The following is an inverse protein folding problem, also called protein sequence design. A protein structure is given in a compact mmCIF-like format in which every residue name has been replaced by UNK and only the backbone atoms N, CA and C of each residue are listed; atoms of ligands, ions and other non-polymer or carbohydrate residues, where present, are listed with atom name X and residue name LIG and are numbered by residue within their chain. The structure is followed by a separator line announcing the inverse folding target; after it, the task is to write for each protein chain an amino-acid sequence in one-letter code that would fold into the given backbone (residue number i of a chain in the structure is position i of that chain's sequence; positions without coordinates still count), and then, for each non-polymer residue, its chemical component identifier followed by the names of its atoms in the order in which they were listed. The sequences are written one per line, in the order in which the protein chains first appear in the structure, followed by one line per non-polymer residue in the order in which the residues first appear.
data_IF_057931604722
#
_entry.id   IF_057931604722
#
_cell.length_a   1.000
_cell.length_b   1.000
_cell.length_c   1.000
_cell.angle_alpha   90.00
_cell.angle_beta   90.00
_cell.angle_gamma   90.00
#
_symmetry.space_group_name_H-M   'P 1'
#
loop_
_entity.id
_entity.type
_entity.pdbx_description
1 polymer ?
#
# COMPACT_ATOMS: atom_id res chain seq x y z
N UNK A 1 -13.88 11.12 4.11
CA UNK A 1 -14.78 12.56 4.83
C UNK A 1 -13.64 13.72 4.36
N UNK A 2 -14.71 14.85 4.36
CA UNK A 2 -13.61 16.01 3.79
C UNK A 2 -13.62 17.28 4.59
N UNK A 3 -12.59 17.92 4.99
CA UNK A 3 -12.55 18.99 5.77
C UNK A 3 -13.43 20.35 5.40
N UNK A 4 -13.68 20.66 6.07
CA UNK A 4 -14.58 22.24 5.85
C UNK A 4 -14.24 23.33 6.06
N UNK A 5 -13.55 24.40 5.12
CA UNK A 5 -12.87 25.00 5.38
C UNK A 5 -13.90 26.61 5.15
N UNK A 6 -14.13 27.30 5.86
CA UNK A 6 -14.40 28.63 5.27
C UNK A 6 -13.88 30.06 6.35
N UNK A 7 -14.30 31.28 5.85
CA UNK A 7 -13.59 32.42 6.33
C UNK A 7 -14.55 32.85 7.46
N UNK A 8 -14.46 34.05 8.39
CA UNK A 8 -15.27 34.85 8.92
C UNK A 8 -14.60 36.30 8.82
N UNK A 9 -15.10 37.61 8.51
CA UNK A 9 -14.61 38.72 8.72
C UNK A 9 -15.53 39.26 9.70
N UNK A 10 -15.20 40.18 10.37
CA UNK A 10 -15.73 41.17 11.59
C UNK A 10 -15.50 42.29 10.86
N UNK A 11 -15.63 43.34 10.21
CA UNK A 11 -15.32 44.36 10.10
C UNK A 11 -15.40 45.28 10.89
N UNK A 12 -14.17 45.99 11.33
CA UNK A 12 -14.20 46.80 12.39
C UNK A 12 -13.79 48.28 12.07
N UNK A 13 -14.31 49.59 12.68
CA UNK A 13 -13.60 50.67 12.59
C UNK A 13 -13.20 51.26 14.03
N UNK A 14 -12.71 52.22 14.35
CA UNK A 14 -12.05 52.87 15.55
C UNK A 14 -13.17 53.18 16.58
N UNK A 15 -14.33 52.66 16.46
CA UNK A 15 -15.01 53.22 17.00
C UNK A 15 -16.78 52.26 17.32
N UNK A 16 -16.61 51.22 16.45
CA UNK A 16 -17.95 50.36 15.86
C UNK A 16 -17.50 49.19 15.19
N UNK A 17 -17.68 48.03 15.33
CA UNK A 17 -17.89 46.86 14.65
C UNK A 17 -19.39 46.53 13.54
N UNK A 18 -19.07 46.42 12.66
CA UNK A 18 -20.07 45.64 11.62
C UNK A 18 -20.95 44.53 12.12
N UNK A 19 -21.66 43.46 11.46
CA UNK A 19 -21.82 42.35 11.45
C UNK A 19 -20.96 41.29 10.78
N UNK A 20 -20.47 40.09 11.48
CA UNK A 20 -19.73 38.86 10.82
C UNK A 20 -20.09 38.71 9.03
N UNK A 21 -19.63 39.05 8.15
CA UNK A 21 -19.36 38.18 6.87
C UNK A 21 -18.89 36.88 6.90
N UNK A 22 -19.66 36.04 6.43
CA UNK A 22 -19.04 34.76 6.26
C UNK A 22 -18.87 34.00 4.43
N UNK A 23 -17.59 33.46 4.54
CA UNK A 23 -17.76 32.93 2.95
C UNK A 23 -18.62 31.64 2.71
N UNK A 24 -18.28 31.90 1.19
CA UNK A 24 -18.83 30.18 1.70
C UNK A 24 -18.21 29.12 2.15
N UNK A 25 -18.84 28.22 2.30
CA UNK A 25 -17.94 27.08 2.44
C UNK A 25 -17.17 25.65 1.31
N UNK A 26 -15.84 25.91 1.73
CA UNK A 26 -14.87 24.47 0.51
C UNK A 26 -14.57 23.69 1.21
N UNK A 27 -15.38 22.54 0.52
CA UNK A 27 -14.89 21.36 1.22
C UNK A 27 -13.56 20.62 0.78
N UNK A 28 -12.67 20.73 1.44
CA UNK A 28 -11.41 19.74 0.93
C UNK A 28 -11.27 18.07 1.38
N UNK A 29 -10.98 17.49 0.52
CA UNK A 29 -11.37 15.80 0.63
C UNK A 29 -10.04 15.50 0.98
N UNK A 30 -9.63 13.99 1.64
CA UNK A 30 -8.56 13.16 1.29
C UNK A 30 -8.26 13.17 0.08
N UNK A 31 -7.09 13.32 0.17
CA UNK A 31 -6.02 12.76 -1.52
C UNK A 31 -6.02 11.69 -1.17
N UNK A 32 -5.83 10.99 -2.54
CA UNK A 32 -5.70 9.30 -1.98
C UNK A 32 -4.52 9.04 -2.15
N UNK A 33 -3.86 7.91 -1.30
CA UNK A 33 -2.18 7.52 -1.66
C UNK A 33 -1.61 6.97 -2.88
N UNK A 34 -0.62 7.46 -2.91
CA UNK A 34 0.14 6.67 -3.97
C UNK A 34 1.55 5.76 -3.82
N UNK A 35 2.17 5.27 -4.95
CA UNK A 35 2.87 4.22 -4.72
C UNK A 35 3.91 5.49 -5.42
N UNK A 36 5.04 5.97 -5.36
CA UNK A 36 6.21 6.54 -6.25
C UNK A 36 7.21 5.26 -7.15
N UNK A 37 7.20 4.10 -6.18
CA UNK A 37 7.90 3.33 -7.13
C UNK A 37 7.51 1.98 -6.33
N UNK A 38 8.02 1.03 -7.48
CA UNK A 38 7.80 -0.18 -7.06
C UNK A 38 9.24 -1.43 -7.55
N UNK A 39 9.81 -2.01 -6.63
CA UNK A 39 10.73 -3.21 -7.12
C UNK A 39 10.94 -4.27 -6.83
N UNK A 40 10.97 -5.36 -7.34
CA UNK A 40 11.17 -6.39 -7.20
C UNK A 40 12.78 -7.08 -6.87
N UNK A 41 13.86 -7.76 -5.94
CA UNK A 41 14.74 -7.76 -6.11
C UNK A 41 15.31 -9.24 -5.42
N UNK A 42 16.44 -9.80 -5.70
CA UNK A 42 17.20 -9.34 -6.87
C UNK A 42 16.41 -9.62 -8.28
N UNK A 43 16.95 -8.63 -8.93
CA UNK A 43 16.70 -9.15 -10.45
C UNK A 43 17.07 -10.27 -11.24
N UNK A 44 18.02 -11.15 -11.06
CA UNK A 44 18.14 -12.32 -11.58
C UNK A 44 18.53 -13.71 -10.10
N UNK A 45 17.56 -13.91 -9.20
CA UNK A 45 17.51 -14.29 -8.22
C UNK A 45 17.57 -15.65 -8.53
N UNK A 46 18.66 -16.74 -7.27
CA UNK A 46 18.59 -17.83 -7.85
C UNK A 46 18.04 -18.30 -6.84
N UNK A 47 17.64 -19.88 -6.61
CA UNK A 47 16.93 -20.83 -5.39
C UNK A 47 17.32 -20.44 -4.30
N UNK A 48 18.54 -20.10 -3.78
CA UNK A 48 19.16 -19.81 -2.62
C UNK A 48 18.83 -18.30 -1.94
N UNK A 49 18.24 -17.52 -2.68
CA UNK A 49 18.00 -16.00 -2.56
C UNK A 49 16.62 -15.58 -1.99
N UNK A 50 16.43 -15.03 -0.89
CA UNK A 50 15.63 -14.21 -0.63
C UNK A 50 15.36 -13.31 -1.54
N UNK A 51 13.81 -12.62 -2.01
CA UNK A 51 13.30 -12.16 -2.75
C UNK A 51 12.60 -10.77 -1.96
N UNK A 52 13.04 -9.24 -2.30
CA UNK A 52 12.61 -8.36 -1.31
C UNK A 52 11.72 -7.55 -2.64
N UNK A 53 10.99 -6.92 -2.24
CA UNK A 53 9.56 -6.03 -2.66
C UNK A 53 10.09 -4.56 -2.04
N UNK A 54 10.20 -3.61 -2.62
CA UNK A 54 10.51 -2.66 -2.33
C UNK A 54 9.54 -1.22 -2.63
N UNK A 55 8.84 -0.11 -1.80
CA UNK A 55 8.04 0.75 -2.73
C UNK A 55 8.15 1.88 -1.77
N UNK A 56 7.39 2.70 -2.53
CA UNK A 56 7.68 4.21 -2.07
C UNK A 56 6.49 4.71 -1.40
N UNK A 57 5.82 4.94 -0.80
CA UNK A 57 4.63 5.29 -0.28
C UNK A 57 4.61 6.68 0.04
N UNK A 58 3.82 7.20 -0.32
CA UNK A 58 3.53 9.26 -0.38
C UNK A 58 1.66 9.10 -0.43
N UNK A 59 1.72 9.85 0.65
CA UNK A 59 -0.02 10.52 1.05
C UNK A 59 0.24 12.02 1.43
N UNK A 60 -0.45 12.60 1.44
CA UNK A 60 -0.16 14.33 1.48
C UNK A 60 -0.56 14.50 2.93
N UNK A 61 -1.43 13.91 3.34
CA UNK A 61 -1.82 14.26 4.92
C UNK A 61 -1.55 13.32 5.75
N UNK A 62 -0.55 12.33 5.68
CA UNK A 62 0.01 10.99 6.39
C UNK A 62 1.62 12.00 6.65
N UNK A 63 1.69 12.98 5.73
CA UNK A 63 3.32 13.88 5.78
C UNK A 63 3.21 14.88 6.76
N UNK A 64 1.60 15.43 6.28
CA UNK A 64 1.29 16.97 6.90
C UNK A 64 1.53 17.14 8.67
N UNK A 65 2.44 17.88 8.82
CA UNK A 65 2.68 18.17 10.46
C UNK A 65 1.41 18.63 10.96
N UNK A 66 0.05 18.76 10.66
CA UNK A 66 -0.74 19.40 10.81
C UNK A 66 -2.27 18.78 10.46
N UNK A 67 -2.42 17.69 11.15
CA UNK A 67 -4.14 16.57 10.87
C UNK A 67 -4.36 17.49 12.07
N UNK A 68 -5.37 18.14 12.16
CA UNK A 68 -6.48 19.16 12.77
C UNK A 68 -7.74 18.48 13.13
N UNK A 69 -8.19 17.41 12.11
CA UNK A 69 -9.46 16.49 12.56
C UNK A 69 -9.28 15.46 13.03
N UNK A 70 -7.89 14.78 13.54
CA UNK A 70 -7.59 13.94 14.65
C UNK A 70 -7.55 12.21 13.95
N UNK A 71 -8.31 12.36 13.13
CA UNK A 71 -8.23 11.45 11.75
C UNK A 71 -6.71 10.62 11.78
N UNK A 72 -6.22 10.07 12.54
CA UNK A 72 -4.92 9.47 12.66
C UNK A 72 -4.73 8.34 11.10
N UNK A 73 -4.74 8.91 10.00
CA UNK A 73 -3.94 8.24 8.71
C UNK A 73 -2.74 7.34 9.30
N UNK A 74 -2.44 6.25 8.68
CA UNK A 74 -1.65 4.88 8.90
C UNK A 74 -1.62 4.54 7.39
N UNK A 75 -0.29 3.73 7.28
CA UNK A 75 -0.16 3.23 5.79
C UNK A 75 -0.66 1.91 5.75
N UNK A 76 -1.49 1.17 5.47
CA UNK A 76 -1.92 -0.11 5.63
C UNK A 76 -1.81 -0.80 4.02
N UNK A 77 -1.00 -0.10 3.62
CA UNK A 77 -0.31 -0.88 1.67
C UNK A 77 -0.74 -2.04 1.49
N UNK A 78 -1.59 -3.15 0.97
CA UNK A 78 -1.44 -4.27 1.04
C UNK A 78 -0.82 -4.47 -0.13
N UNK A 79 0.01 -5.90 -0.45
CA UNK A 79 1.04 -6.44 -1.05
C UNK A 79 0.24 -7.76 -1.39
N UNK A 80 0.56 -7.79 -3.11
CA UNK A 80 0.63 -9.51 -3.33
C UNK A 80 1.40 -10.12 -4.52
N UNK A 81 2.02 -11.13 -3.85
CA UNK A 81 2.93 -11.92 -4.87
C UNK A 81 2.34 -12.58 -5.12
N UNK A 82 2.40 -12.99 -6.67
CA UNK A 82 2.39 -13.88 -7.73
C UNK A 82 3.61 -15.09 -7.74
N UNK A 83 3.05 -16.29 -7.84
CA UNK A 83 4.03 -16.66 -8.17
C UNK A 83 3.44 -17.79 -9.88
N UNK A 84 4.23 -18.22 -10.65
CA UNK A 84 4.08 -19.04 -11.80
C UNK A 84 5.17 -19.43 -11.84
N UNK A 85 4.91 -21.29 -11.53
CA UNK A 85 5.59 -22.35 -12.29
C UNK A 85 5.19 -22.96 -13.65
N UNK A 86 6.42 -23.70 -13.95
CA UNK A 86 6.72 -24.04 -15.71
C UNK A 86 6.01 -25.50 -15.41
N UNK A 87 6.17 -25.89 -14.30
CA UNK A 87 5.69 -27.42 -13.82
C UNK A 87 3.76 -27.49 -13.75
N UNK A 88 3.30 -26.60 -13.62
CA UNK A 88 1.91 -26.22 -13.32
C UNK A 88 1.34 -24.57 -13.74
N UNK A 89 0.53 -24.72 -14.64
CA UNK A 89 -0.57 -23.83 -15.30
C UNK A 89 -1.01 -22.72 -14.51
N UNK A 90 -1.20 -23.36 -12.60
CA UNK A 90 -1.94 -22.66 -11.48
C UNK A 90 -1.00 -21.18 -11.27
N UNK A 91 -1.13 -20.44 -11.41
CA UNK A 91 -0.97 -19.46 -10.49
C UNK A 91 -1.18 -19.89 -8.66
N UNK A 92 0.13 -19.22 -7.87
CA UNK A 92 -0.27 -19.51 -6.43
C UNK A 92 -0.06 -17.85 -6.34
N UNK A 93 -1.30 -17.30 -5.43
CA UNK A 93 -0.85 -16.28 -4.67
C UNK A 93 -0.86 -16.34 -3.40
N UNK A 94 0.08 -14.98 -2.90
CA UNK A 94 0.57 -15.21 -1.81
C UNK A 94 0.44 -13.38 -1.04
N UNK A 95 -0.53 -13.42 -0.31
CA UNK A 95 -0.93 -11.62 -0.06
C UNK A 95 -0.39 -11.31 1.44
N UNK A 96 -0.12 -10.52 1.28
CA UNK A 96 -0.16 -9.76 2.73
C UNK A 96 -0.58 -8.47 2.38
N UNK A 97 -1.55 -9.14 3.27
CA UNK A 97 -2.78 -7.52 3.89
C UNK A 97 -2.40 -6.75 5.09
N UNK A 98 -1.83 -5.97 5.13
CA UNK A 98 -2.12 -4.59 6.68
C UNK A 98 -3.16 -4.56 6.71
N UNK A 99 -3.48 -5.07 8.15
CA UNK A 99 -4.91 -4.54 8.46
C UNK A 99 -4.49 -4.38 10.01
N UNK A 100 -4.51 -3.22 10.56
CA UNK A 100 -4.57 -2.97 11.86
C UNK A 100 -5.03 -3.63 13.14
N UNK A 101 -6.38 -4.14 12.69
CA UNK A 101 -7.11 -4.90 13.46
C UNK A 101 -6.94 -6.31 13.29
N UNK A 102 -6.03 -7.30 12.86
CA UNK A 102 -5.79 -8.35 12.70
C UNK A 102 -6.64 -9.47 12.71
N UNK A 103 -8.03 -8.62 11.73
CA UNK A 103 -9.22 -9.87 11.87
C UNK A 103 -9.52 -10.02 10.58
N UNK A 104 -8.98 -9.77 9.50
CA UNK A 104 -9.25 -9.90 8.07
C UNK A 104 -8.54 -10.99 7.36
N UNK A 105 -8.52 -12.26 8.53
CA UNK A 105 -8.13 -13.38 7.24
C UNK A 105 -9.56 -13.04 6.25
N UNK A 106 -9.30 -13.15 5.02
CA UNK A 106 -10.16 -13.50 3.92
C UNK A 106 -9.56 -14.77 3.42
N UNK A 107 -10.20 -15.69 3.54
CA UNK A 107 -9.88 -17.10 2.46
C UNK A 107 -10.43 -16.53 1.21
N UNK A 108 -9.48 -15.97 0.45
CA UNK A 108 -9.53 -16.00 -0.83
C UNK A 108 -9.25 -17.10 -2.13
N UNK A 109 -10.33 -17.95 -2.29
CA UNK A 109 -10.44 -18.94 -2.84
C UNK A 109 -10.59 -18.27 -4.54
N UNK A 110 -9.68 -18.10 -5.24
CA UNK A 110 -9.56 -17.51 -6.88
C UNK A 110 -9.21 -19.19 -7.59
N UNK A 111 -10.30 -19.29 -8.60
CA UNK A 111 -10.22 -20.39 -9.66
C UNK A 111 -8.93 -20.33 -10.24
N UNK A 112 -7.94 -21.49 -10.13
CA UNK A 112 -6.81 -21.89 -11.10
C UNK A 112 -5.71 -21.54 -10.02
N UNK A 113 -5.56 -21.33 -8.84
CA UNK A 113 -4.68 -21.12 -7.89
C UNK A 113 -4.74 -22.11 -6.55
N UNK A 114 -2.99 -22.77 -6.18
CA UNK A 114 -3.08 -24.12 -5.34
C UNK A 114 -3.55 -22.75 -3.90
N UNK A 115 -4.89 -23.58 -2.97
CA UNK A 115 -5.33 -23.09 -1.78
C UNK A 115 -4.45 -22.82 -0.77
N UNK A 116 -3.11 -21.57 -0.76
CA UNK A 116 -2.20 -21.76 0.09
C UNK A 116 -1.88 -20.32 -0.22
N UNK A 117 -3.04 -19.24 0.18
CA UNK A 117 -2.48 -17.73 0.85
C UNK A 117 -1.94 -18.08 1.62
N UNK A 118 -0.32 -18.02 1.73
CA UNK A 118 0.52 -17.93 3.31
C UNK A 118 0.30 -15.88 3.04
N UNK A 119 0.04 -16.06 4.57
CA UNK A 119 0.21 -14.49 4.84
C UNK A 119 1.39 -13.90 5.74
N UNK A 120 2.15 -13.80 4.89
CA UNK A 120 3.38 -12.88 5.61
C UNK A 120 2.99 -11.43 6.39
N UNK A 121 3.60 -11.28 7.64
CA UNK A 121 3.27 -9.79 8.05
C UNK A 121 4.63 -9.11 7.93
N UNK A 122 4.15 -7.97 7.06
CA UNK A 122 5.11 -7.10 7.06
C UNK A 122 4.58 -5.83 8.22
N UNK A 123 6.15 -5.93 9.32
CA UNK A 123 5.88 -4.70 10.67
C UNK A 123 6.60 -3.58 9.62
N UNK A 124 5.96 -2.17 9.61
CA UNK A 124 6.80 -1.09 9.12
C UNK A 124 6.68 -0.73 8.21
N UNK A 125 6.28 1.20 8.46
CA UNK A 125 6.30 1.86 7.64
C UNK A 125 7.17 2.23 6.58
N UNK A 126 8.12 1.15 6.09
CA UNK A 126 9.41 1.63 5.28
C UNK A 126 9.55 0.50 4.01
N UNK A 127 8.35 0.67 3.70
CA UNK A 127 7.91 0.51 1.89
C UNK A 127 8.61 -1.36 1.70
N UNK A 128 8.71 -2.48 2.63
CA UNK A 128 9.38 -3.24 2.49
C UNK A 128 8.84 -4.76 2.68
N UNK A 129 9.00 -5.33 1.90
CA UNK A 129 7.84 -6.69 2.12
C UNK A 129 9.13 -7.99 1.65
N UNK A 130 9.82 -9.28 2.35
CA UNK A 130 10.78 -9.85 1.88
C UNK A 130 9.91 -11.97 2.13
N UNK A 131 10.05 -12.17 0.65
CA UNK A 131 9.85 -13.37 0.29
C UNK A 131 11.34 -14.28 0.56
N UNK A 132 11.06 -15.36 1.44
CA UNK A 132 12.06 -16.26 1.71
C UNK A 132 12.25 -17.13 0.90
N UNK A 133 13.46 -17.27 0.47
CA UNK A 133 14.44 -18.24 -0.52
C UNK A 133 13.41 -19.90 -0.41
N UNK A 134 13.20 -19.88 0.95
CA UNK A 134 12.63 -21.56 0.94
C UNK A 134 11.06 -21.64 0.87
N UNK A 135 10.61 -20.27 0.21
CA UNK A 135 9.05 -20.46 0.02
C UNK A 135 9.42 -20.52 -2.03
N UNK A 136 10.36 -20.46 -2.47
CA UNK A 136 10.81 -20.40 -3.70
C UNK A 136 11.52 -21.50 -4.34
N UNK A 137 11.30 -22.07 -5.98
CA UNK A 137 12.09 -23.33 -6.25
C UNK A 137 12.60 -22.47 -7.58
N UNK A 138 13.54 -22.77 -8.29
CA UNK A 138 14.28 -22.84 -9.50
C UNK A 138 12.88 -23.12 -10.25
N UNK A 139 12.60 -22.07 -11.48
CA UNK A 139 12.26 -22.19 -12.54
C UNK A 139 10.63 -21.32 -12.30
N UNK A 140 10.45 -21.13 -11.21
CA UNK A 140 9.18 -20.22 -10.64
C UNK A 140 9.89 -18.81 -10.99
N UNK A 141 8.57 -18.20 -12.04
CA UNK A 141 8.16 -16.72 -12.04
C UNK A 141 7.62 -15.98 -10.66
N UNK A 142 8.16 -14.85 -10.18
CA UNK A 142 7.46 -14.00 -9.63
C UNK A 142 7.66 -12.64 -9.47
N UNK A 143 6.28 -12.15 -9.43
CA UNK A 143 5.60 -10.83 -9.66
C UNK A 143 4.96 -10.32 -8.15
N UNK A 144 5.16 -8.91 -7.85
CA UNK A 144 3.96 -8.04 -7.10
C UNK A 144 2.91 -7.43 -7.34
N UNK A 145 1.98 -7.08 -6.83
CA UNK A 145 1.09 -5.93 -7.03
C UNK A 145 0.95 -5.43 -5.55
N UNK A 146 0.90 -4.28 -5.14
CA UNK A 146 1.16 -3.15 -4.21
C UNK A 146 -0.41 -2.25 -4.39
N UNK A 147 -0.88 -2.27 -3.60
CA UNK A 147 -2.21 -1.21 -3.29
C UNK A 147 -1.93 -0.71 -2.28
N UNK A 148 -1.78 0.69 -1.94
CA UNK A 148 -1.51 1.91 -1.33
C UNK A 148 -2.58 2.16 -0.39
N UNK A 149 -2.52 1.99 1.08
CA UNK A 149 -3.80 2.37 1.72
C UNK A 149 -3.45 3.79 2.88
N UNK A 150 -4.47 4.52 3.24
CA UNK A 150 -4.12 5.03 4.40
C UNK A 150 -4.44 5.14 5.41
N UNK A 151 -5.42 4.03 5.58
CA UNK A 151 -6.01 3.82 6.38
C UNK A 151 -8.10 4.27 6.18
N UNK A 152 -7.87 4.91 4.93
CA UNK A 152 -9.49 5.35 5.14
C UNK A 152 -9.73 5.39 3.60
N UNK A 153 -9.05 5.19 2.54
CA UNK A 153 -9.19 5.03 1.22
C UNK A 153 -7.76 4.35 0.11
N UNK A 154 -8.00 3.57 -0.32
CA UNK A 154 -7.20 2.64 -1.40
C UNK A 154 -6.95 3.96 -2.31
N UNK A 155 -5.45 3.77 -2.82
CA UNK A 155 -4.91 4.47 -4.09
C UNK A 155 -4.95 3.61 -5.40
N UNK A 156 -4.20 3.90 -6.37
CA UNK A 156 -3.93 3.00 -7.14
C UNK A 156 -2.83 1.75 -7.17
N UNK A 157 -3.47 1.03 -7.79
CA UNK A 157 -2.72 -0.65 -7.68
C UNK A 157 -1.23 -0.82 -8.38
N UNK A 158 -0.49 -0.77 -8.40
CA UNK A 158 0.74 -0.90 -9.07
C UNK A 158 1.53 -2.00 -8.86
N UNK A 159 2.18 -2.51 -9.91
CA UNK A 159 2.85 -3.89 -10.20
C UNK A 159 3.98 -3.88 -9.98
N UNK A 160 5.03 -4.81 -9.67
CA UNK A 160 6.62 -4.47 -9.35
C UNK A 160 7.23 -5.32 -10.98
N UNK A 161 8.17 -5.81 -11.17
CA UNK A 161 8.96 -6.30 -12.77
C UNK A 161 8.56 -7.73 -12.06
N UNK A 162 8.92 -8.85 -13.12
CA UNK A 162 8.55 -9.82 -12.65
C UNK A 162 10.30 -10.60 -12.94
N UNK A 163 10.35 -11.59 -11.98
CA UNK A 163 11.67 -11.96 -11.32
C UNK A 163 11.68 -13.70 -12.09
N UNK A 164 12.29 -14.28 -12.41
CA UNK A 164 12.51 -15.67 -12.92
C UNK A 164 13.54 -16.10 -11.45
N UNK A 165 12.95 -17.41 -10.72
CA UNK A 165 14.18 -17.82 -9.81
C UNK A 165 15.50 -19.05 -11.18
N UNK A 166 16.19 -19.23 -10.64
CA UNK A 166 17.17 -19.90 -11.46
C UNK A 166 18.22 -20.72 -10.63
N UNK A 167 18.90 -22.05 -11.22
CA UNK A 167 18.97 -22.99 -10.06
C UNK A 167 20.44 -21.93 -9.56
N UNK A 168 20.74 -22.53 -7.97
CA UNK A 168 22.08 -21.96 -7.84
C UNK A 168 23.39 -22.38 -8.50
N UNK A 169 24.49 -21.19 -8.93
CA UNK A 169 25.55 -21.92 -9.70
C UNK A 169 26.55 -21.96 -8.60
N UNK A 170 27.03 -23.73 -8.66
CA UNK A 170 27.60 -24.64 -7.94
C UNK A 170 29.57 -23.25 -7.97
#
# INVERSE_FOLDING_TARGET
MGNEIYAQVLPQSDISSGNIATSEVKVVNNTLPTINSVTLLPLNPNENQDLVLTWDFYDFEMQALFDNDNTFQSNRTSVKWYRKSLISTATTLWVLVHDSSDSLSQDFVLPGYENKINNSKSRDQQGVSILSSTATRAGESWRCEITPNDGIDDGITRSSNTVLITVASN
#
